data_IF_507588308606
#
_entry.id   IF_507588308606
#
_cell.length_a   1.000
_cell.length_b   1.000
_cell.length_c   1.000
_cell.angle_alpha   90.00
_cell.angle_beta   90.00
_cell.angle_gamma   90.00
#
_symmetry.space_group_name_H-M   'P 1'
#
loop_
_entity.id
_entity.type
_entity.pdbx_description
1 polymer ?
#
# COMPACT_ATOMS: atom_id res chain seq x y z
N UNK A 1 15.62 0.67 31.97
CA UNK A 1 14.28 1.13 32.02
C UNK A 1 14.31 2.46 32.50
N UNK A 2 13.70 3.31 31.33
CA UNK A 2 13.22 4.61 31.92
C UNK A 2 12.01 5.15 32.75
N UNK A 3 11.83 6.19 33.24
CA UNK A 3 10.24 6.14 33.74
C UNK A 3 9.78 7.38 32.69
N UNK A 4 8.26 7.39 32.47
CA UNK A 4 7.82 8.22 31.83
C UNK A 4 6.87 9.23 31.91
N UNK A 5 6.16 10.39 31.11
CA UNK A 5 5.38 11.31 31.86
C UNK A 5 4.24 10.70 32.27
N UNK A 6 4.00 9.60 32.74
CA UNK A 6 2.86 8.78 33.17
C UNK A 6 3.33 8.22 34.21
N UNK A 7 2.92 8.43 35.63
CA UNK A 7 2.74 7.56 37.08
C UNK A 7 3.00 6.26 36.60
N UNK A 8 4.54 5.19 37.01
CA UNK A 8 4.17 3.89 36.98
C UNK A 8 4.29 3.41 35.96
N UNK A 9 4.69 4.01 34.36
CA UNK A 9 4.63 3.25 33.25
C UNK A 9 6.44 4.06 33.13
N UNK A 10 6.76 2.69 32.60
CA UNK A 10 8.39 2.64 32.33
C UNK A 10 8.51 2.31 30.74
N UNK A 11 9.51 2.43 30.26
CA UNK A 11 9.74 1.98 29.06
C UNK A 11 11.30 1.94 28.73
N UNK A 12 11.81 1.11 27.96
CA UNK A 12 13.24 1.23 27.29
C UNK A 12 13.97 2.49 27.48
N UNK A 13 15.12 2.91 27.94
CA UNK A 13 15.89 3.92 28.11
C UNK A 13 16.34 4.36 26.72
N UNK A 14 16.29 3.45 25.78
CA UNK A 14 16.88 3.66 24.34
C UNK A 14 15.74 4.88 23.38
N UNK A 15 14.34 4.83 24.31
CA UNK A 15 13.26 6.13 23.62
C UNK A 15 13.25 7.17 24.23
N UNK A 16 14.14 7.93 24.96
CA UNK A 16 13.98 9.11 25.80
C UNK A 16 12.97 9.76 25.21
N UNK A 17 12.75 10.34 23.49
CA UNK A 17 12.07 11.17 23.53
C UNK A 17 10.34 10.37 23.63
N UNK A 18 10.14 8.95 23.06
CA UNK A 18 8.91 8.78 23.02
C UNK A 18 8.49 8.65 24.86
N UNK A 19 9.30 8.79 25.54
CA UNK A 19 8.54 8.35 26.97
C UNK A 19 8.28 9.78 27.42
N UNK A 20 8.15 10.74 26.65
CA UNK A 20 7.35 12.30 27.06
C UNK A 20 6.12 12.17 26.48
N UNK A 21 5.81 11.48 26.05
CA UNK A 21 4.56 11.37 25.50
C UNK A 21 3.30 10.14 25.55
N UNK A 22 3.50 9.38 26.82
CA UNK A 22 3.34 8.11 26.95
C UNK A 22 1.57 8.32 27.31
N UNK A 23 1.55 9.77 28.07
CA UNK A 23 -0.01 10.30 27.95
C UNK A 23 -1.33 10.12 26.73
N UNK A 24 -0.10 9.96 25.76
CA UNK A 24 -0.98 10.03 24.33
C UNK A 24 -0.73 8.68 23.71
N UNK A 25 -0.56 7.51 24.03
CA UNK A 25 -0.32 6.02 23.97
C UNK A 25 -1.00 5.12 24.36
N UNK A 26 -1.76 4.42 23.61
CA UNK A 26 -2.15 3.10 24.78
C UNK A 26 -1.11 1.93 24.14
N UNK A 27 -1.24 1.71 25.78
CA UNK A 27 0.16 0.49 25.95
C UNK A 27 -0.80 -1.08 25.87
N UNK A 28 -0.58 -2.12 24.46
CA UNK A 28 -0.98 -3.06 24.17
C UNK A 28 -0.27 -4.24 24.60
N UNK A 29 -0.09 -4.98 25.63
CA UNK A 29 0.48 -6.47 26.34
C UNK A 29 0.04 -7.75 25.61
N UNK A 30 -1.30 -7.45 25.27
CA UNK A 30 -2.00 -8.87 24.71
C UNK A 30 -1.04 -8.92 23.55
N UNK A 31 -0.54 -8.45 22.74
CA UNK A 31 0.28 -9.18 21.16
C UNK A 31 1.37 -10.44 21.53
N UNK A 32 0.73 -11.02 21.04
CA UNK A 32 1.67 -12.72 21.05
C UNK A 32 1.27 -13.43 20.18
N UNK A 33 2.08 -14.27 20.03
CA UNK A 33 1.89 -15.50 18.95
C UNK A 33 2.22 -17.33 19.58
N UNK A 34 1.38 -18.07 18.94
CA UNK A 34 1.55 -19.66 19.35
C UNK A 34 2.89 -20.46 18.69
N UNK A 35 3.44 -20.04 17.81
CA UNK A 35 4.36 -20.26 16.64
C UNK A 35 5.64 -19.20 16.35
N UNK A 36 6.67 -19.81 15.78
CA UNK A 36 7.71 -18.84 15.66
C UNK A 36 8.39 -18.48 14.40
N UNK A 37 7.38 -19.54 13.20
CA UNK A 37 7.72 -18.99 11.90
C UNK A 37 6.82 -17.47 11.40
N UNK A 38 8.08 -17.25 10.87
CA UNK A 38 7.97 -15.57 10.18
C UNK A 38 7.07 -15.47 9.09
N UNK A 39 7.02 -16.20 8.09
CA UNK A 39 5.46 -16.00 7.41
C UNK A 39 3.97 -16.05 7.74
N UNK A 40 3.96 -17.17 9.08
CA UNK A 40 2.75 -16.79 9.85
C UNK A 40 1.94 -16.32 10.94
N UNK A 41 3.46 -15.68 11.50
CA UNK A 41 3.47 -14.35 12.17
C UNK A 41 3.39 -13.15 11.80
N UNK A 42 3.70 -13.13 10.22
CA UNK A 42 3.58 -11.71 9.22
C UNK A 42 2.19 -12.05 8.64
N UNK A 43 1.35 -12.70 8.18
CA UNK A 43 -0.22 -13.05 8.06
C UNK A 43 -1.06 -12.56 8.94
N UNK A 44 -0.37 -12.77 10.28
CA UNK A 44 -1.01 -12.23 11.71
C UNK A 44 -1.32 -11.62 11.62
N UNK A 45 -0.04 -10.52 11.68
CA UNK A 45 0.04 -8.79 12.05
C UNK A 45 -0.48 -8.12 10.83
N UNK A 46 -0.87 -8.75 9.60
CA UNK A 46 -1.37 -8.29 8.26
C UNK A 46 -2.84 -8.31 7.94
N UNK A 47 -3.31 -9.56 8.88
CA UNK A 47 -4.84 -10.11 8.18
C UNK A 47 -5.78 -10.02 10.30
N UNK A 48 -4.96 -9.98 10.69
CA UNK A 48 -5.46 -10.01 12.12
C UNK A 48 -5.87 -11.35 12.64
N UNK A 49 -5.40 -12.45 12.00
CA UNK A 49 -5.78 -14.07 12.03
C UNK A 49 -4.61 -14.91 11.89
N UNK A 50 -4.60 -15.78 12.61
CA UNK A 50 -3.65 -16.53 12.95
C UNK A 50 -3.93 -17.40 11.69
N UNK A 51 -2.99 -18.07 10.98
CA UNK A 51 -2.58 -18.65 9.75
C UNK A 51 -2.85 -20.78 10.17
N UNK A 52 -3.32 -21.03 9.41
CA UNK A 52 -3.78 -22.44 9.64
C UNK A 52 -2.56 -23.52 9.87
N UNK A 53 -1.41 -22.93 8.72
CA UNK A 53 -0.04 -23.78 8.69
C UNK A 53 0.56 -23.26 10.41
N UNK A 54 1.41 -23.95 10.61
CA UNK A 54 2.77 -23.71 11.55
C UNK A 54 3.78 -24.16 10.70
N UNK A 55 4.32 -23.24 10.07
CA UNK A 55 5.08 -23.86 9.00
C UNK A 55 5.68 -22.13 8.75
N UNK A 56 7.08 -22.35 8.15
CA UNK A 56 7.93 -21.09 7.30
C UNK A 56 8.15 -21.39 5.62
N UNK A 57 8.36 -20.45 5.49
CA UNK A 57 8.73 -20.28 3.54
C UNK A 57 7.88 -20.93 2.78
N UNK A 58 6.40 -20.44 2.94
CA UNK A 58 4.86 -21.36 1.67
C UNK A 58 4.46 -19.90 1.33
N UNK A 59 4.47 -20.24 0.07
CA UNK A 59 3.71 -19.32 -0.76
C UNK A 59 2.11 -18.83 -0.31
N UNK A 60 2.16 -17.13 -0.36
CA UNK A 60 0.43 -16.47 -0.24
C UNK A 60 -0.61 -17.58 -0.97
N UNK A 61 -1.58 -17.49 -0.28
CA UNK A 61 -2.42 -18.65 -1.04
C UNK A 61 -3.88 -17.25 -1.53
N UNK A 62 -4.57 -18.03 -2.28
CA UNK A 62 -6.38 -16.88 -2.58
C UNK A 62 -6.84 -17.20 -1.75
N UNK A 63 -6.76 -18.01 -1.23
CA UNK A 63 -7.53 -18.64 0.08
C UNK A 63 -7.56 -17.85 1.57
N UNK A 64 -6.13 -17.17 1.29
CA UNK A 64 -5.51 -16.72 2.82
C UNK A 64 -6.47 -15.41 3.12
N UNK A 65 -6.60 -15.28 4.51
CA UNK A 65 -7.56 -14.23 4.92
C UNK A 65 -6.67 -12.51 4.26
N UNK A 66 -7.10 -11.92 4.17
CA UNK A 66 -7.04 -10.19 2.73
C UNK A 66 -6.26 -10.18 4.50
N UNK A 67 -5.68 -8.92 3.81
CA UNK A 67 -4.93 -7.63 4.34
C UNK A 67 -5.74 -6.62 4.98
N UNK A 68 -5.72 -5.68 5.89
CA UNK A 68 -6.83 -5.05 6.33
C UNK A 68 -6.88 -3.75 5.37
N UNK A 69 -5.81 -3.45 4.67
CA UNK A 69 -5.97 -2.47 3.60
C UNK A 69 -6.75 -2.87 2.87
N UNK A 70 -6.56 -4.14 2.20
CA UNK A 70 -7.81 -4.73 1.37
C UNK A 70 -9.32 -4.76 1.68
N UNK A 71 -9.49 -5.19 2.89
CA UNK A 71 -10.89 -4.90 3.01
C UNK A 71 -11.55 -3.79 3.19
N UNK A 72 -10.40 -2.65 3.78
CA UNK A 72 -10.97 -1.42 3.65
C UNK A 72 -10.97 -1.32 2.32
N UNK A 73 -10.75 -1.34 1.34
CA UNK A 73 -10.75 -1.50 -0.28
C UNK A 73 -11.66 -1.74 -0.85
N UNK A 74 -12.33 -2.90 0.28
CA UNK A 74 -13.88 -3.76 -0.36
C UNK A 74 -14.97 -3.18 0.97
N UNK A 75 -15.34 -2.69 1.60
CA UNK A 75 -15.92 -2.05 2.59
C UNK A 75 -16.33 -0.28 2.67
N UNK A 76 -15.15 0.21 2.30
CA UNK A 76 -15.36 1.63 2.06
C UNK A 76 -14.06 2.18 0.75
N UNK A 77 -14.81 1.92 -0.27
CA UNK A 77 -13.01 2.34 -1.44
C UNK A 77 -13.21 3.90 -1.26
N UNK A 78 -11.99 4.31 -1.50
CA UNK A 78 -11.68 5.71 -1.56
C UNK A 78 -12.17 6.45 -3.01
N UNK A 79 -12.70 7.29 -2.83
CA UNK A 79 -13.45 8.08 -3.90
C UNK A 79 -12.82 9.67 -4.66
N UNK A 80 -11.96 9.89 -4.12
CA UNK A 80 -10.80 11.16 -4.49
C UNK A 80 -9.90 10.60 -5.20
N UNK A 81 -10.05 9.96 -6.14
CA UNK A 81 -9.24 9.62 -7.09
C UNK A 81 -7.54 9.30 -7.08
N UNK A 82 -7.52 8.79 -5.61
CA UNK A 82 -6.16 7.88 -5.06
C UNK A 82 -6.78 6.45 -4.86
N UNK A 83 -5.97 5.59 -4.79
CA UNK A 83 -5.80 4.26 -3.98
C UNK A 83 -6.67 4.20 -2.62
N UNK A 84 -6.71 3.27 -2.39
CA UNK A 84 -7.31 3.06 -0.76
C UNK A 84 -6.20 2.57 -0.01
N UNK A 85 -5.87 1.49 -0.83
CA UNK A 85 -4.78 0.69 -0.35
C UNK A 85 -3.31 0.88 -0.86
N UNK A 86 -2.27 1.15 -1.01
CA UNK A 86 -1.26 1.16 -1.25
C UNK A 86 -0.07 0.47 -0.62
N UNK A 87 0.97 -0.38 -1.25
CA UNK A 87 2.10 -1.48 -0.61
C UNK A 87 3.24 -0.27 -1.30
N UNK A 88 4.44 -0.81 -0.43
CA UNK A 88 5.76 -0.05 -1.19
C UNK A 88 6.89 -0.19 -0.02
N UNK A 89 8.19 -0.41 -0.70
CA UNK A 89 8.66 -0.44 -2.06
C UNK A 89 8.48 -1.70 -2.77
N UNK A 90 8.58 -2.67 -2.07
CA UNK A 90 8.59 -4.21 -2.19
C UNK A 90 7.35 -5.22 -1.78
N UNK A 91 7.32 -6.56 -2.60
CA UNK A 91 6.58 -7.28 -1.59
C UNK A 91 7.44 -8.24 -1.02
N UNK A 92 6.84 -8.30 0.44
CA UNK A 92 7.81 -9.40 1.30
C UNK A 92 7.57 -10.75 0.64
N UNK A 93 9.37 -11.58 0.67
CA UNK A 93 9.48 -12.85 0.46
C UNK A 93 10.35 -13.29 1.33
N UNK A 94 9.78 -15.00 1.74
CA UNK A 94 11.15 -15.04 2.57
C UNK A 94 12.36 -15.56 1.81
N UNK A 95 13.98 -15.81 2.38
CA UNK A 95 14.81 -16.14 1.84
C UNK A 95 14.83 -16.82 0.74
N UNK A 96 13.92 -17.97 0.74
CA UNK A 96 13.43 -18.89 -0.19
C UNK A 96 12.61 -18.27 -1.11
N UNK A 97 12.46 -17.25 -1.19
CA UNK A 97 11.47 -16.47 -2.33
C UNK A 97 10.42 -16.64 -2.14
N UNK A 98 9.77 -17.69 -1.91
CA UNK A 98 8.36 -17.82 -1.08
C UNK A 98 7.40 -16.20 -1.08
N UNK A 99 6.32 -15.64 -1.22
CA UNK A 99 6.01 -14.90 -1.12
C UNK A 99 5.05 -14.70 0.37
N UNK A 100 5.27 -13.98 1.10
CA UNK A 100 4.59 -14.31 2.75
C UNK A 100 3.13 -13.71 2.41
N UNK A 101 2.40 -14.63 2.96
CA UNK A 101 0.59 -14.79 3.14
C UNK A 101 0.26 -13.59 3.88
N UNK A 102 -1.14 -13.02 3.42
CA UNK A 102 -1.88 -11.83 3.62
C UNK A 102 -1.47 -10.33 3.38
N UNK A 103 -0.40 -10.43 2.65
CA UNK A 103 -0.15 -9.08 1.53
C UNK A 103 -1.11 -8.26 0.68
N UNK A 104 -2.50 -8.96 0.26
CA UNK A 104 -3.41 -8.76 -0.41
C UNK A 104 -4.76 -9.33 -0.14
N UNK A 105 -5.45 -9.30 -1.23
CA UNK A 105 -6.86 -9.43 -1.27
C UNK A 105 -7.15 -10.47 -0.74
N UNK A 106 -6.71 -11.70 -0.82
CA UNK A 106 -6.83 -13.00 -0.86
C UNK A 106 -8.34 -13.51 -0.78
N UNK A 107 -8.70 -13.94 0.15
CA UNK A 107 -10.31 -14.45 -0.40
C UNK A 107 -10.97 -13.24 -1.20
N UNK A 108 -11.19 -12.25 -0.71
CA UNK A 108 -11.63 -10.98 -1.00
C UNK A 108 -11.47 -11.14 -3.14
N UNK A 109 -10.38 -11.81 -3.25
CA UNK A 109 -10.12 -11.29 -4.73
C UNK A 109 -9.18 -10.71 -5.29
N UNK A 110 -8.32 -10.56 -6.71
CA UNK A 110 -7.38 -9.44 -6.56
C UNK A 110 -7.52 -7.90 -6.89
N UNK A 111 -8.84 -7.89 -7.25
CA UNK A 111 -9.52 -6.94 -6.86
C UNK A 111 -9.35 -5.75 -6.53
N UNK A 112 -9.19 -5.96 -4.76
CA UNK A 112 -8.86 -5.46 -3.47
C UNK A 112 -7.54 -5.64 -3.29
N UNK A 113 -6.37 -6.07 -4.16
CA UNK A 113 -5.18 -6.13 -3.86
C UNK A 113 -4.38 -4.75 -3.74
N UNK A 114 -3.29 -4.12 -3.30
CA UNK A 114 -2.35 -2.99 -3.30
C UNK A 114 -2.91 -2.24 -4.34
N UNK A 115 -2.66 -1.28 -4.28
CA UNK A 115 -1.92 -0.63 -5.50
C UNK A 115 -0.33 -0.56 -4.94
N UNK A 116 0.48 -1.28 -6.04
CA UNK A 116 1.76 -1.73 -5.34
C UNK A 116 2.89 -0.70 -6.08
N UNK A 117 4.04 -0.13 -5.41
CA UNK A 117 4.88 0.51 -6.16
C UNK A 117 5.57 -0.80 -5.87
N UNK A 118 6.79 -0.92 -6.64
CA UNK A 118 7.74 -1.45 -6.93
C UNK A 118 9.18 -0.67 -6.84
N UNK A 119 8.96 0.77 -7.00
CA UNK A 119 10.07 1.43 -7.51
C UNK A 119 10.77 2.27 -6.59
N UNK A 120 11.88 2.04 -5.85
CA UNK A 120 12.73 2.41 -4.72
C UNK A 120 12.67 4.14 -4.59
N UNK A 121 11.96 4.36 -3.52
CA UNK A 121 11.98 6.02 -3.42
C UNK A 121 12.99 6.46 -2.27
N UNK A 122 14.20 6.16 -2.57
CA UNK A 122 15.51 6.35 -1.98
C UNK A 122 16.16 6.95 -3.20
N UNK A 123 15.48 6.75 -4.36
CA UNK A 123 16.50 7.19 -5.56
C UNK A 123 16.27 8.47 -5.94
N UNK A 124 17.03 9.32 -6.61
CA UNK A 124 16.96 11.11 -7.02
C UNK A 124 15.77 10.69 -8.28
N UNK A 125 16.34 10.21 -9.19
CA UNK A 125 15.04 9.88 -10.60
C UNK A 125 13.95 8.96 -9.89
N UNK A 126 13.30 9.33 -8.40
CA UNK A 126 12.05 8.15 -8.38
C UNK A 126 10.95 8.58 -8.86
N UNK A 127 10.29 8.11 -9.53
CA UNK A 127 9.30 8.38 -10.22
C UNK A 127 8.13 6.92 -10.11
N UNK A 128 6.95 6.75 -10.17
CA UNK A 128 6.38 5.80 -10.42
C UNK A 128 5.64 5.42 -11.76
N UNK A 129 6.66 4.41 -12.44
CA UNK A 129 6.68 4.52 -14.06
C UNK A 129 4.88 4.18 -14.49
N UNK A 130 4.45 3.58 -13.65
CA UNK A 130 3.05 3.32 -13.73
C UNK A 130 2.21 4.90 -14.08
N UNK A 131 2.59 6.11 -13.13
CA UNK A 131 1.82 7.11 -13.45
C UNK A 131 2.51 8.16 -13.89
N UNK A 132 3.46 7.63 -15.18
CA UNK A 132 4.15 8.79 -16.03
C UNK A 132 2.92 8.43 -17.28
N UNK A 133 2.49 9.43 -18.32
CA UNK A 133 1.98 9.67 -19.56
C UNK A 133 3.32 9.23 -20.59
N UNK A 134 2.65 8.62 -21.45
CA UNK A 134 3.83 7.68 -22.87
C UNK A 134 4.47 9.40 -23.18
N UNK A 135 5.53 9.35 -23.52
CA UNK A 135 6.19 10.29 -24.51
C UNK A 135 5.52 10.85 -25.66
N UNK A 136 5.14 12.16 -25.91
CA UNK A 136 4.31 12.93 -26.83
C UNK A 136 3.18 12.57 -26.85
N UNK A 137 2.93 12.29 -25.53
CA UNK A 137 1.41 12.26 -25.06
C UNK A 137 0.53 12.94 -23.92
N UNK A 138 0.38 14.28 -24.10
CA UNK A 138 -0.24 14.67 -22.75
C UNK A 138 -1.39 14.47 -22.46
N UNK A 139 -1.67 15.34 -21.07
CA UNK A 139 -3.42 14.73 -20.80
C UNK A 139 -4.47 14.56 -21.59
N UNK A 140 -4.60 15.77 -22.14
CA UNK A 140 -5.66 16.05 -23.35
C UNK A 140 -5.82 15.02 -23.96
N UNK A 141 -4.47 14.55 -24.60
CA UNK A 141 -4.82 13.31 -25.65
C UNK A 141 -4.73 12.17 -24.71
N UNK A 142 -4.60 12.02 -23.70
CA UNK A 142 -4.91 10.98 -23.04
C UNK A 142 -6.58 10.51 -22.26
N UNK A 143 -7.15 11.77 -22.07
CA UNK A 143 -8.12 11.99 -21.87
C UNK A 143 -9.37 11.50 -22.59
N UNK A 144 -8.43 12.14 -24.55
CA UNK A 144 -9.10 11.92 -25.42
C UNK A 144 -8.88 10.41 -25.84
N UNK A 145 -8.16 9.34 -25.29
CA UNK A 145 -8.47 8.31 -26.32
C UNK A 145 -9.15 7.17 -25.06
N UNK A 146 -9.22 7.92 -23.57
CA UNK A 146 -10.03 6.79 -22.58
C UNK A 146 -11.63 7.36 -23.03
N UNK A 147 -11.76 8.58 -23.74
CA UNK A 147 -13.10 8.69 -23.64
C UNK A 147 -13.55 7.66 -25.10
N UNK A 148 -12.60 7.90 -26.36
CA UNK A 148 -12.72 7.26 -27.43
C UNK A 148 -12.62 5.33 -27.31
N UNK A 149 -11.93 4.97 -26.41
CA UNK A 149 -11.88 3.55 -25.47
C UNK A 149 -13.44 2.81 -25.15
N UNK A 150 -13.76 3.89 -24.00
CA UNK A 150 -15.00 3.73 -23.54
C UNK A 150 -16.60 3.99 -24.43
N UNK A 151 -16.19 4.46 -25.73
CA UNK A 151 -17.16 4.51 -26.61
C UNK A 151 -17.09 2.90 -27.61
N UNK A 152 -15.83 2.49 -27.92
CA UNK A 152 -15.85 1.04 -28.24
C UNK A 152 -16.14 0.31 -27.61
N UNK A 153 -16.28 0.09 -26.43
CA UNK A 153 -16.23 -0.79 -25.41
C UNK A 153 -17.65 -0.87 -24.87
N UNK A 154 -18.05 0.02 -25.20
CA UNK A 154 -20.26 0.34 -24.88
C UNK A 154 -20.46 -0.08 -26.01
N UNK A 155 -19.76 -0.27 -27.01
CA UNK A 155 -20.83 -0.66 -28.63
C UNK A 155 -20.78 -2.45 -28.34
N UNK A 156 -18.94 -3.07 -28.25
CA UNK A 156 -18.99 -3.96 -27.90
C UNK A 156 -18.91 -4.84 -26.93
N UNK A 157 -19.19 -4.33 -25.75
CA UNK A 157 -20.34 -5.10 -24.99
C UNK A 157 -21.93 -5.14 -25.47
N UNK A 158 -22.61 -4.50 -25.90
CA UNK A 158 -24.16 -4.73 -26.37
C UNK A 158 -23.88 -5.76 -27.28
N UNK A 159 -22.53 -6.39 -28.12
CA UNK A 159 -22.72 -7.29 -28.82
C UNK A 159 -22.53 -8.45 -28.32
N UNK A 160 -21.33 -8.26 -27.15
CA UNK A 160 -20.80 -9.75 -26.71
C UNK A 160 -21.55 -9.72 -24.73
N UNK A 161 -22.45 -10.95 -24.96
CA UNK A 161 -22.84 -11.44 -23.10
C UNK A 161 -21.51 -12.21 -22.08
N UNK A 162 -20.47 -11.99 -22.71
CA UNK A 162 -19.47 -12.83 -22.03
C UNK A 162 -18.42 -11.85 -20.59
N UNK A 163 -18.71 -12.48 -19.81
CA UNK A 163 -18.37 -12.39 -18.73
C UNK A 163 -16.40 -12.92 -17.93
N UNK A 164 -15.59 -11.84 -18.80
CA UNK A 164 -14.16 -12.46 -18.33
C UNK A 164 -12.95 -11.08 -18.67
N UNK A 165 -13.59 -9.79 -18.95
CA UNK A 165 -12.82 -8.80 -18.92
C UNK A 165 -12.64 -7.83 -17.85
N UNK A 166 -13.68 -7.84 -16.97
CA UNK A 166 -14.19 -6.52 -16.24
C UNK A 166 -12.69 -6.47 -15.25
N UNK A 167 -12.06 -7.41 -14.80
CA UNK A 167 -10.81 -7.51 -13.38
C UNK A 167 -9.95 -6.41 -14.16
N UNK A 168 -9.46 -6.54 -15.27
CA UNK A 168 -8.56 -5.82 -16.12
C UNK A 168 -8.88 -4.57 -16.21
N UNK A 169 -9.99 -4.19 -16.44
CA UNK A 169 -10.76 -2.87 -16.90
C UNK A 169 -10.76 -2.10 -15.61
N UNK A 170 -11.19 -2.67 -14.52
CA UNK A 170 -11.01 -1.83 -13.04
C UNK A 170 -9.28 -1.09 -12.51
N UNK A 171 -8.42 -2.44 -13.24
CA UNK A 171 -7.34 -1.95 -12.85
C UNK A 171 -6.94 -0.73 -13.87
N UNK A 172 -7.07 -0.81 -15.22
CA UNK A 172 -6.81 0.70 -15.91
C UNK A 172 -7.59 1.51 -15.71
N UNK A 173 -8.55 1.95 -15.61
CA UNK A 173 -9.67 2.69 -15.22
C UNK A 173 -9.08 3.28 -13.89
N UNK A 174 -8.49 2.47 -12.62
CA UNK A 174 -7.44 3.11 -11.58
C UNK A 174 -6.35 3.66 -11.70
N UNK A 175 -5.74 2.88 -12.77
CA UNK A 175 -4.62 3.83 -13.33
C UNK A 175 -4.68 4.52 -13.98
N UNK A 176 -5.41 5.31 -14.92
CA UNK A 176 -5.66 6.23 -15.85
C UNK A 176 -6.26 7.17 -14.74
N UNK A 177 -7.15 7.03 -14.16
CA UNK A 177 -7.51 8.34 -12.59
C UNK A 177 -6.43 8.45 -11.90
N UNK A 178 -5.57 8.12 -11.43
CA UNK A 178 -4.40 8.55 -10.90
C UNK A 178 -3.33 9.38 -11.79
N UNK A 179 -3.04 9.24 -12.88
CA UNK A 179 -2.59 9.50 -14.01
C UNK A 179 -3.28 10.86 -14.85
N UNK A 180 -4.29 10.90 -14.39
CA UNK A 180 -5.24 11.88 -15.04
C UNK A 180 -5.60 13.11 -13.45
N UNK A 181 -5.30 12.70 -12.43
CA UNK A 181 -5.82 13.59 -11.33
C UNK A 181 -4.48 14.10 -10.55
N UNK A 182 -4.63 15.54 -10.75
CA UNK A 182 -3.47 16.37 -10.27
C UNK A 182 -2.91 16.01 -8.50
N UNK A 183 -4.16 15.36 -8.00
CA UNK A 183 -3.68 15.26 -6.34
C UNK A 183 -3.13 13.88 -6.35
N UNK A 184 -3.14 13.09 -7.09
CA UNK A 184 -2.73 11.57 -7.20
C UNK A 184 -0.79 12.27 -7.46
N UNK A 185 -0.75 12.86 -8.48
CA UNK A 185 0.34 13.09 -8.88
C UNK A 185 1.52 13.88 -7.86
N UNK A 186 0.42 14.76 -7.45
CA UNK A 186 1.10 15.64 -6.06
C UNK A 186 1.62 14.86 -5.13
N UNK A 187 0.61 14.00 -4.46
CA UNK A 187 0.89 12.98 -3.70
C UNK A 187 1.90 12.46 -3.25
N UNK A 188 2.66 11.64 -4.78
CA UNK A 188 3.94 10.99 -5.06
C UNK A 188 4.42 11.27 -6.17
N UNK A 189 4.69 12.94 -5.45
CA UNK A 189 5.95 13.60 -6.02
C UNK A 189 6.71 13.76 -4.70
N UNK A 190 7.76 12.81 -4.97
CA UNK A 190 8.98 13.21 -3.47
C UNK A 190 10.17 14.59 -4.05
N UNK A 191 10.09 15.04 -5.15
CA UNK A 191 10.55 16.20 -5.38
C UNK A 191 10.49 17.46 -4.87
N UNK A 192 9.06 17.49 -4.49
CA UNK A 192 8.17 18.62 -3.94
C UNK A 192 8.20 18.16 -1.90
N UNK A 193 9.06 17.33 -1.54
CA UNK A 193 9.48 17.57 -0.08
C UNK A 193 10.96 18.50 -0.06
N UNK A 194 11.22 18.83 1.11
CA UNK A 194 12.38 19.74 1.04
C UNK A 194 13.60 18.76 1.69
N UNK A 195 14.60 19.18 1.40
CA UNK A 195 15.90 18.38 1.98
C UNK A 195 15.93 17.96 3.27
N UNK A 196 15.96 18.83 3.69
CA UNK A 196 16.06 18.73 5.50
C UNK A 196 14.61 17.93 5.75
N UNK A 197 13.90 17.61 5.29
CA UNK A 197 12.94 16.53 5.46
C UNK A 197 13.00 15.43 4.93
N UNK A 198 13.64 15.09 3.70
CA UNK A 198 14.03 14.02 3.26
C UNK A 198 15.34 13.56 4.11
N UNK A 199 16.07 14.20 4.36
CA UNK A 199 17.11 14.05 5.10
C UNK A 199 16.83 13.21 6.63
N UNK A 200 15.81 13.94 7.61
CA UNK A 200 15.35 13.39 8.80
C UNK A 200 14.74 11.95 8.24
N UNK A 201 13.93 11.80 8.01
CA UNK A 201 13.55 10.20 6.99
C UNK A 201 14.89 9.13 6.73
N UNK A 202 15.83 9.93 6.28
CA UNK A 202 17.20 9.12 5.60
C UNK A 202 16.90 8.82 4.30
N UNK A 203 17.74 8.54 3.86
CA UNK A 203 17.65 8.41 2.15
C UNK A 203 18.13 6.84 1.91
N UNK A 204 17.50 6.19 2.39
CA UNK A 204 16.89 4.74 2.31
C UNK A 204 15.73 4.38 2.13
N UNK A 205 15.46 3.23 1.38
CA UNK A 205 13.89 2.79 1.01
C UNK A 205 13.59 2.42 2.00
N UNK A 206 13.47 2.54 3.16
CA UNK A 206 12.85 2.41 4.35
C UNK A 206 11.91 3.47 4.96
N UNK A 207 13.37 4.34 4.94
CA UNK A 207 13.58 5.91 5.59
C UNK A 207 12.37 6.97 4.57
N UNK A 208 12.74 6.87 3.26
CA UNK A 208 11.87 7.37 2.27
C UNK A 208 10.25 6.81 1.79
N UNK A 209 10.07 5.06 2.07
CA UNK A 209 8.85 4.58 1.92
C UNK A 209 7.80 5.34 3.10
N UNK A 210 8.64 5.47 4.35
CA UNK A 210 7.71 6.18 5.48
C UNK A 210 7.21 7.82 5.43
N UNK A 211 8.23 8.13 4.14
CA UNK A 211 7.33 9.75 3.89
C UNK A 211 6.81 9.70 3.17
N UNK A 212 7.22 8.86 1.94
CA UNK A 212 5.69 8.65 1.02
C UNK A 212 4.81 7.91 1.66
N UNK A 213 4.45 7.51 2.24
CA UNK A 213 3.44 7.08 3.17
C UNK A 213 2.89 7.93 3.88
N UNK A 214 3.52 8.93 4.72
CA UNK A 214 2.91 9.89 5.38
C UNK A 214 2.11 11.07 3.97
N UNK A 215 2.66 11.13 3.18
CA UNK A 215 1.88 12.06 2.12
C UNK A 215 1.22 11.70 1.80
N UNK A 216 1.13 10.36 1.47
CA UNK A 216 -0.38 9.59 1.04
C UNK A 216 -1.70 9.59 2.22
N UNK A 217 -1.12 9.66 2.66
CA UNK A 217 -1.88 9.88 4.17
C UNK A 217 -2.52 11.44 4.45
N UNK A 218 -2.10 12.30 3.85
CA UNK A 218 -2.10 13.84 3.84
C UNK A 218 -2.91 14.30 3.09
N UNK A 219 -2.56 12.89 1.89
CA UNK A 219 -3.46 13.42 0.72
C UNK A 219 -4.65 12.37 0.86
N UNK A 220 -5.37 11.91 2.07
CA UNK A 220 -6.14 11.02 2.15
C UNK A 220 -6.65 9.32 1.50
N UNK A 221 -4.95 8.98 0.99
CA UNK A 221 -5.11 7.37 1.25
C UNK A 221 -5.32 6.87 2.61
#
# INVERSE_FOLDING_TARGET
PIGTNVPGLHITEHLPLVSRHADKLAVIRSVGQEDNNHSTGAHAGLTGRKHELKQESFNARQTDFPHFGSVLSYLQPNNGGLPTFVSLPEMIHTTNGAITPGQGGGLLGRQFDPFRINEHPDRRDFSIESLKLPDGVGLGRMAGRRALLAGVDRTASLADRANSSQSLDQFYQRALDMVLSPRARHAFDLAKVSDDQRWRYGYHAFGQGVLMARRLIEAGV
#
